data_IF_913915602166
#
_entry.id   IF_913915602166
#
_cell.length_a   1.000
_cell.length_b   1.000
_cell.length_c   1.000
_cell.angle_alpha   90.00
_cell.angle_beta   90.00
_cell.angle_gamma   90.00
#
_symmetry.space_group_name_H-M   'P 1'
#
loop_
_entity.id
_entity.type
_entity.pdbx_description
1 polymer ?
#
# COMPACT_ATOMS: atom_id res chain seq x y z
N UNK A 1 -35.09 13.43 -16.33
CA UNK A 1 -34.49 13.50 -15.36
C UNK A 1 -34.59 11.99 -14.22
N UNK A 2 -35.74 11.61 -13.92
CA UNK A 2 -35.77 10.09 -13.42
C UNK A 2 -34.92 8.82 -13.79
N UNK A 3 -34.85 9.24 -15.44
CA UNK A 3 -34.02 7.96 -16.15
C UNK A 3 -32.56 8.18 -16.03
N UNK A 4 -31.91 9.51 -15.93
CA UNK A 4 -30.82 9.63 -15.53
C UNK A 4 -30.14 9.21 -14.22
N UNK A 5 -30.65 9.64 -13.05
CA UNK A 5 -30.67 9.37 -11.74
C UNK A 5 -30.55 7.62 -11.59
N UNK A 6 -31.43 7.13 -11.78
CA UNK A 6 -31.65 5.59 -11.99
C UNK A 6 -30.66 5.08 -12.91
N UNK A 7 -30.38 5.51 -13.84
CA UNK A 7 -29.01 5.04 -14.80
C UNK A 7 -27.81 5.64 -13.61
N UNK A 8 -27.48 6.44 -12.93
CA UNK A 8 -26.53 6.79 -11.89
C UNK A 8 -26.16 5.90 -10.78
N UNK A 9 -27.19 5.05 -10.48
CA UNK A 9 -27.85 4.78 -9.17
C UNK A 9 -27.20 3.31 -9.85
N UNK A 10 -27.69 2.96 -10.96
CA UNK A 10 -27.06 1.24 -11.19
C UNK A 10 -25.69 1.57 -11.49
N UNK A 11 -24.92 2.30 -12.34
CA UNK A 11 -23.75 2.69 -12.64
C UNK A 11 -22.79 2.56 -10.75
N UNK A 12 -23.35 3.18 -10.21
CA UNK A 12 -22.62 3.44 -8.64
C UNK A 12 -22.51 1.74 -8.10
N UNK A 13 -24.15 1.09 -8.09
CA UNK A 13 -24.11 0.32 -7.81
C UNK A 13 -22.99 -1.48 -8.16
N UNK A 14 -23.53 -1.17 -9.91
CA UNK A 14 -22.60 -1.78 -10.41
C UNK A 14 -20.53 -1.58 -10.22
N UNK A 15 -20.37 -0.58 -9.97
CA UNK A 15 -18.86 -0.25 -9.61
C UNK A 15 -19.04 -0.72 -8.18
N UNK A 16 -19.41 -0.96 -7.19
CA UNK A 16 -19.20 -1.24 -5.86
C UNK A 16 -19.64 -2.78 -6.06
N UNK A 17 -20.45 -3.15 -6.92
CA UNK A 17 -20.36 -5.10 -6.80
C UNK A 17 -18.80 -5.30 -7.66
N UNK A 18 -18.42 -4.97 -8.36
CA UNK A 18 -17.23 -4.85 -9.18
C UNK A 18 -15.93 -4.93 -8.16
N UNK A 19 -15.80 -3.92 -7.07
CA UNK A 19 -15.23 -3.23 -6.04
C UNK A 19 -15.08 -4.88 -5.01
N UNK A 20 -16.36 -5.33 -4.99
CA UNK A 20 -16.80 -6.07 -3.65
C UNK A 20 -16.08 -7.21 -4.10
N UNK A 21 -16.36 -7.36 -5.26
CA UNK A 21 -16.41 -8.97 -6.14
C UNK A 21 -14.35 -9.21 -6.10
N UNK A 22 -14.06 -7.88 -6.47
CA UNK A 22 -12.48 -7.77 -6.74
C UNK A 22 -12.35 -8.23 -5.46
N UNK A 23 -12.44 -7.73 -4.58
CA UNK A 23 -11.98 -7.69 -2.95
C UNK A 23 -12.14 -9.12 -1.86
N UNK A 24 -13.11 -9.61 -2.96
CA UNK A 24 -12.91 -11.24 -2.72
C UNK A 24 -12.35 -11.87 -3.47
N UNK A 25 -12.12 -11.73 -4.32
CA UNK A 25 -11.13 -12.13 -5.14
C UNK A 25 -9.79 -12.19 -4.86
N UNK A 26 -9.73 -10.87 -4.41
CA UNK A 26 -8.55 -10.65 -3.66
C UNK A 26 -8.15 -11.23 -2.50
N UNK A 27 -8.72 -11.34 -1.66
CA UNK A 27 -8.91 -12.31 -0.55
C UNK A 27 -9.20 -13.89 -0.68
N UNK A 28 -9.95 -14.42 -2.05
CA UNK A 28 -9.60 -15.52 -2.21
C UNK A 28 -8.54 -16.44 -3.25
N UNK A 29 -7.58 -14.72 -3.58
CA UNK A 29 -6.24 -14.68 -4.24
C UNK A 29 -5.61 -14.77 -3.05
N UNK A 30 -5.64 -15.91 -2.17
CA UNK A 30 -4.45 -16.01 -0.71
C UNK A 30 -3.15 -15.78 -2.08
N UNK A 31 -2.45 -14.80 -1.37
CA UNK A 31 -0.63 -13.93 -1.15
C UNK A 31 -0.39 -15.43 -2.21
N UNK A 32 -0.02 -15.60 -3.80
CA UNK A 32 0.40 -16.27 -4.99
C UNK A 32 1.15 -17.81 -3.59
N UNK A 33 0.21 -18.46 -3.92
CA UNK A 33 0.61 -19.86 -2.98
C UNK A 33 2.32 -19.95 -2.46
N UNK A 34 1.98 -19.79 -1.43
CA UNK A 34 3.57 -20.89 -1.10
C UNK A 34 4.05 -21.85 -1.44
N UNK A 35 4.34 -21.67 -2.59
CA UNK A 35 4.67 -22.84 -3.73
C UNK A 35 4.89 -22.78 -4.75
N UNK A 36 4.64 -21.90 -5.20
CA UNK A 36 4.87 -21.55 -7.00
C UNK A 36 6.23 -21.42 -7.15
N UNK A 37 7.32 -22.79 -7.48
CA UNK A 37 8.60 -22.01 -7.43
C UNK A 37 9.27 -21.64 -8.54
N UNK A 38 8.35 -20.99 -9.57
CA UNK A 38 8.50 -20.21 -11.03
C UNK A 38 8.67 -18.68 -10.89
N UNK A 39 8.68 -18.54 -9.48
CA UNK A 39 8.34 -16.47 -9.71
C UNK A 39 8.89 -16.25 -8.54
N UNK A 40 10.06 -15.83 -8.21
CA UNK A 40 10.60 -14.82 -6.92
C UNK A 40 9.70 -14.33 -6.51
N UNK A 41 9.14 -13.72 -5.17
CA UNK A 41 8.14 -12.93 -4.67
C UNK A 41 9.10 -11.44 -4.46
N UNK A 42 8.56 -10.71 -5.09
CA UNK A 42 9.04 -9.27 -5.19
C UNK A 42 9.56 -9.11 -3.22
N UNK A 43 10.91 -8.61 -3.35
CA UNK A 43 11.23 -7.97 -2.59
C UNK A 43 11.73 -6.64 -2.42
N UNK A 44 12.30 -6.37 -1.04
CA UNK A 44 13.19 -4.42 -0.83
C UNK A 44 13.65 -4.60 -2.04
N UNK A 45 14.97 -5.13 -3.27
CA UNK A 45 15.32 -4.92 -4.40
C UNK A 45 14.31 -4.41 -5.54
N UNK A 46 13.50 -4.43 -5.23
CA UNK A 46 12.18 -4.34 -6.54
C UNK A 46 11.28 -3.16 -6.04
N UNK A 47 11.85 -2.27 -5.46
CA UNK A 47 10.73 -0.99 -4.95
C UNK A 47 10.47 -0.04 -5.75
N UNK A 48 12.12 -0.01 -6.42
CA UNK A 48 12.37 0.96 -7.85
C UNK A 48 11.41 0.61 -8.72
N UNK A 49 11.33 -0.60 -9.14
CA UNK A 49 9.98 -1.19 -10.24
C UNK A 49 9.00 -0.81 -9.93
N UNK A 50 8.36 -0.50 -8.78
CA UNK A 50 6.74 -0.82 -8.06
C UNK A 50 6.66 0.66 -8.06
N UNK A 51 7.65 1.56 -7.57
CA UNK A 51 7.54 3.37 -7.96
C UNK A 51 7.53 3.49 -8.94
N UNK A 52 8.25 3.41 -10.25
CA UNK A 52 8.32 3.82 -11.60
C UNK A 52 6.81 2.99 -12.14
N UNK A 53 6.35 2.07 -11.82
CA UNK A 53 4.97 1.67 -12.29
C UNK A 53 3.77 2.43 -11.56
N UNK A 54 3.98 2.80 -10.77
CA UNK A 54 2.78 3.55 -9.54
C UNK A 54 3.11 5.27 -10.53
N UNK A 55 4.21 5.62 -10.93
CA UNK A 55 4.72 6.77 -11.57
C UNK A 55 3.94 6.78 -12.68
N UNK A 56 4.32 6.02 -13.71
CA UNK A 56 3.66 5.77 -14.78
C UNK A 56 1.95 5.87 -14.88
N UNK A 57 1.56 5.06 -13.69
CA UNK A 57 0.30 5.13 -13.13
C UNK A 57 -0.25 6.36 -13.00
N UNK A 58 0.18 7.28 -13.33
CA UNK A 58 0.22 8.81 -12.51
C UNK A 58 -0.02 9.06 -11.25
N UNK A 59 1.06 8.66 -10.14
CA UNK A 59 1.32 8.49 -9.05
C UNK A 59 2.31 9.44 -9.11
N UNK A 60 2.79 10.77 -7.81
CA UNK A 60 3.80 11.50 -7.28
C UNK A 60 4.39 10.99 -6.35
N UNK A 61 5.56 9.72 -6.58
CA UNK A 61 6.08 9.44 -5.57
C UNK A 61 7.34 10.13 -5.45
N UNK A 62 7.76 10.29 -4.38
CA UNK A 62 9.39 10.48 -3.93
C UNK A 62 9.66 9.16 -3.55
N UNK A 63 10.60 8.69 -3.65
CA UNK A 63 11.23 7.44 -2.64
C UNK A 63 12.65 7.47 -2.36
N UNK A 64 12.95 7.73 -1.12
CA UNK A 64 14.40 7.63 -0.26
C UNK A 64 14.59 6.03 0.15
N UNK A 65 15.71 5.41 -0.96
CA UNK A 65 16.12 4.31 -0.25
C UNK A 65 17.65 4.16 0.40
N UNK A 66 17.74 3.54 1.59
CA UNK A 66 19.41 3.84 1.71
C UNK A 66 20.26 2.65 1.02
N UNK A 67 21.48 3.34 0.91
CA UNK A 67 22.61 2.63 0.05
C UNK A 67 22.94 1.41 1.76
N UNK A 68 22.53 0.22 0.93
CA UNK A 68 22.99 -1.09 2.34
C UNK A 68 23.58 -1.72 1.13
N UNK A 69 24.82 -2.18 1.79
CA UNK A 69 25.68 -3.26 1.04
C UNK A 69 25.41 -4.81 1.31
N UNK A 70 24.50 -4.74 2.58
CA UNK A 70 24.09 -6.21 2.89
C UNK A 70 22.12 -5.93 3.00
N UNK A 71 21.46 -6.94 1.95
CA UNK A 71 20.08 -6.86 2.03
C UNK A 71 19.69 -7.17 3.22
N UNK A 72 18.52 -6.93 3.62
CA UNK A 72 17.83 -7.48 4.65
C UNK A 72 17.29 -9.24 4.61
N UNK A 73 16.90 -9.96 5.10
CA UNK A 73 16.46 -11.22 4.85
C UNK A 73 15.50 -11.43 4.03
N UNK A 74 15.42 -12.13 3.20
CA UNK A 74 14.44 -12.53 2.01
C UNK A 74 12.57 -12.20 2.88
N UNK A 75 12.77 -12.37 3.95
CA UNK A 75 11.26 -12.36 4.62
C UNK A 75 10.94 -10.78 5.03
N UNK A 76 12.11 -10.17 5.44
CA UNK A 76 12.01 -8.78 5.96
C UNK A 76 11.53 -8.09 4.39
N UNK A 77 12.75 -8.50 3.48
CA UNK A 77 12.11 -7.60 2.21
C UNK A 77 10.99 -7.82 1.43
N UNK A 78 10.53 -8.99 1.63
CA UNK A 78 8.94 -8.94 0.99
C UNK A 78 7.81 -8.58 1.86
N UNK A 79 7.99 -8.44 3.22
CA UNK A 79 7.55 -7.82 4.05
C UNK A 79 7.10 -5.99 3.87
N UNK A 80 8.64 -5.42 4.12
CA UNK A 80 8.88 -4.26 3.62
C UNK A 80 8.71 -3.96 1.92
N UNK A 81 7.75 -4.71 0.99
CA UNK A 81 7.64 -4.44 0.09
C UNK A 81 6.32 -4.42 -0.41
N UNK A 82 5.52 -5.37 0.25
CA UNK A 82 3.89 -5.11 0.81
C UNK A 82 3.40 -4.11 1.55
N UNK A 83 4.13 -3.71 2.64
CA UNK A 83 3.87 -2.40 3.51
C UNK A 83 3.68 -1.21 2.13
N UNK A 84 4.82 -0.91 1.85
CA UNK A 84 5.06 -0.04 0.62
C UNK A 84 4.53 -0.07 -0.30
N UNK A 85 3.67 -1.33 -1.34
CA UNK A 85 2.41 -1.67 -2.20
C UNK A 85 1.14 -1.17 -1.79
N UNK A 86 0.98 -1.60 -0.24
CA UNK A 86 -0.34 -1.15 -0.40
C UNK A 86 -0.47 0.07 0.44
N UNK A 87 0.69 1.33 1.18
CA UNK A 87 0.69 2.54 1.14
C UNK A 87 0.38 3.41 -0.14
N UNK A 88 1.39 2.73 -0.82
CA UNK A 88 1.16 3.57 -2.11
C UNK A 88 -0.35 3.56 -2.83
N UNK A 89 -1.47 2.26 -2.85
CA UNK A 89 -1.99 1.59 -3.15
C UNK A 89 -3.44 2.47 -2.24
N UNK A 90 -3.47 2.51 -0.93
CA UNK A 90 -4.24 3.71 -0.03
C UNK A 90 -4.02 5.21 -0.64
N UNK A 91 -3.06 5.48 -0.64
CA UNK A 91 -2.64 6.56 -1.04
C UNK A 91 -3.46 7.28 -2.69
N UNK A 92 -3.48 6.37 -3.64
CA UNK A 92 -3.97 6.17 -4.75
C UNK A 92 -5.10 6.31 -5.00
N UNK A 93 -5.70 5.56 -3.76
CA UNK A 93 -7.80 5.52 -3.52
C UNK A 93 -8.19 6.54 -2.71
N UNK A 94 -7.25 7.37 -1.69
CA UNK A 94 -8.04 8.12 -0.76
C UNK A 94 -7.56 9.53 -0.68
N UNK A 95 -6.02 9.46 -1.93
CA UNK A 95 -5.50 10.88 -1.76
C UNK A 95 -4.89 11.20 -3.31
N UNK A 96 -6.15 10.81 -3.80
CA UNK A 96 -5.60 11.00 -5.54
C UNK A 96 -5.23 12.28 -5.76
N UNK A 97 -3.66 12.13 -6.93
CA UNK A 97 -2.96 13.04 -7.23
C UNK A 97 -2.03 14.10 -5.96
N UNK A 98 -2.52 13.25 -4.79
CA UNK A 98 -1.13 13.41 -3.69
C UNK A 98 0.01 13.31 -3.94
N UNK A 99 0.90 14.09 -3.51
CA UNK A 99 2.56 13.47 -3.79
C UNK A 99 2.65 12.88 -2.19
N UNK A 100 3.22 11.43 -2.38
CA UNK A 100 3.50 10.73 -1.69
C UNK A 100 4.65 10.44 -1.15
N UNK A 101 5.43 10.35 -0.37
CA UNK A 101 6.64 10.20 0.04
C UNK A 101 7.13 8.53 0.76
N UNK A 102 7.47 7.98 0.50
CA UNK A 102 8.40 6.53 0.63
C UNK A 102 9.93 6.80 1.12
N UNK A 103 10.23 6.70 2.57
CA UNK A 103 11.09 6.71 3.03
C UNK A 103 11.82 5.57 3.99
N UNK A 104 12.85 4.50 3.19
CA UNK A 104 13.28 3.41 4.02
C UNK A 104 14.71 3.78 4.75
N UNK A 105 14.66 3.71 5.38
CA UNK A 105 16.04 3.00 6.59
C UNK A 105 16.15 1.99 7.35
N UNK A 106 17.43 2.16 7.68
CA UNK A 106 17.77 1.00 8.31
C UNK A 106 19.28 -0.09 8.04
N UNK A 107 19.32 -0.64 8.80
CA UNK A 107 20.73 -0.96 8.74
C UNK A 107 20.97 -3.03 9.72
N UNK A 108 21.47 -3.72 9.61
CA UNK A 108 22.01 -4.75 9.77
C UNK A 108 21.87 -4.52 11.54
N UNK A 109 21.47 -5.40 12.27
CA UNK A 109 21.08 -5.56 13.91
C UNK A 109 20.93 -3.83 14.11
N UNK A 110 19.80 -2.98 13.88
CA UNK A 110 19.44 -2.04 14.33
C UNK A 110 17.65 -1.87 13.31
N UNK A 111 17.72 -2.75 12.62
CA UNK A 111 16.32 -3.19 12.00
C UNK A 111 16.09 -2.29 10.84
N UNK A 112 14.53 -2.53 9.96
CA UNK A 112 14.63 -1.87 8.66
C UNK A 112 13.39 -0.78 9.26
N UNK A 113 13.08 0.60 8.89
CA UNK A 113 12.48 1.51 9.11
C UNK A 113 11.69 2.08 7.69
N UNK A 114 10.65 1.77 7.95
CA UNK A 114 9.52 2.02 6.47
C UNK A 114 8.47 3.28 6.99
N UNK A 115 8.69 4.31 6.25
CA UNK A 115 7.65 5.41 6.16
C UNK A 115 6.75 5.67 4.61
N UNK A 116 5.58 5.42 4.87
CA UNK A 116 4.53 5.99 3.72
C UNK A 116 3.67 6.85 3.96
N UNK A 117 3.53 7.88 3.74
CA UNK A 117 2.97 9.41 3.86
C UNK A 117 2.83 9.92 2.73
N UNK A 118 1.54 10.36 2.93
CA UNK A 118 1.09 11.54 2.07
C UNK A 118 0.27 12.22 2.78
N UNK A 119 0.28 13.50 1.65
CA UNK A 119 -0.78 15.00 2.05
C UNK A 119 -2.33 14.05 2.15
N UNK A 120 -3.58 15.11 2.97
CA UNK A 120 -4.38 15.32 2.67
C UNK A 120 -4.84 15.34 0.90
N UNK A 121 -5.47 15.03 0.40
CA UNK A 121 -6.39 15.19 -1.45
C UNK A 121 -5.66 16.11 -1.39
N UNK A 122 -5.57 16.98 -2.82
CA UNK A 122 -5.30 18.21 -3.22
C UNK A 122 -6.80 18.96 -3.45
N UNK A 123 -7.84 18.20 -3.93
CA UNK A 123 -9.29 17.76 -4.49
C UNK A 123 -9.92 17.64 -3.09
N UNK A 124 -10.70 18.44 -2.08
CA UNK A 124 -11.69 18.23 -1.15
C UNK A 124 -13.06 17.70 -1.29
N UNK A 125 -12.99 17.56 -2.85
CA UNK A 125 -14.25 16.90 -3.38
C UNK A 125 -13.95 15.52 -3.83
N UNK A 126 -13.07 14.93 -3.80
CA UNK A 126 -12.63 13.55 -4.34
C UNK A 126 -13.72 12.83 -3.14
N UNK A 127 -14.27 11.85 -3.45
CA UNK A 127 -15.40 11.33 -2.70
C UNK A 127 -14.38 10.18 -1.88
N UNK A 128 -13.77 10.56 -0.21
CA UNK A 128 -13.39 9.64 0.48
C UNK A 128 -13.99 7.92 0.19
N UNK A 129 -13.91 6.92 -0.67
CA UNK A 129 -14.22 6.08 -0.35
C UNK A 129 -13.98 4.79 1.01
N UNK A 130 -14.91 4.64 1.83
CA UNK A 130 -14.63 4.33 3.22
C UNK A 130 -13.62 2.96 2.78
N UNK A 131 -12.73 2.85 3.19
CA UNK A 131 -11.71 1.84 2.67
C UNK A 131 -12.22 0.45 4.04
N UNK A 132 -12.21 -0.49 3.58
CA UNK A 132 -12.52 -1.70 4.72
C UNK A 132 -11.34 -1.67 5.89
N UNK A 133 -10.28 -0.77 6.10
CA UNK A 133 -9.25 -1.04 6.46
C UNK A 133 -8.53 -2.61 6.72
N UNK A 134 -9.21 -3.58 6.20
CA UNK A 134 -8.89 -4.99 6.51
C UNK A 134 -7.40 -5.27 6.00
N UNK A 135 -6.72 -4.74 4.53
CA UNK A 135 -5.12 -4.68 4.22
C UNK A 135 -4.21 -4.83 5.27
N UNK A 136 -4.59 -3.13 5.73
CA UNK A 136 -3.89 -2.71 7.07
C UNK A 136 -3.57 -3.74 8.30
N UNK A 137 -5.02 -4.03 8.33
CA UNK A 137 -4.77 -5.38 9.68
C UNK A 137 -4.25 -6.35 9.26
N UNK A 138 -4.38 -6.86 8.01
CA UNK A 138 -3.20 -8.04 7.95
C UNK A 138 -2.07 -8.12 7.43
N UNK A 139 -1.30 -6.74 7.55
CA UNK A 139 -0.20 -6.16 6.83
C UNK A 139 0.93 -6.10 8.51
N UNK A 140 -0.29 -5.23 9.66
CA UNK A 140 0.13 -5.50 11.14
C UNK A 140 0.19 -6.39 11.92
N UNK A 141 -0.55 -8.10 11.27
CA UNK A 141 -0.24 -9.39 11.48
C UNK A 141 1.19 -9.39 11.25
N UNK A 142 1.00 -9.48 10.09
CA UNK A 142 2.31 -9.81 9.49
C UNK A 142 4.06 -9.22 9.98
N UNK A 143 3.78 -8.05 10.15
CA UNK A 143 4.66 -6.98 10.76
C UNK A 143 5.08 -7.74 11.94
N UNK A 144 3.81 -8.25 12.89
CA UNK A 144 4.13 -8.88 14.29
C UNK A 144 4.80 -10.24 14.10
N UNK A 145 4.33 -11.09 13.28
CA UNK A 145 4.66 -12.66 12.73
C UNK A 145 6.51 -12.36 12.34
N UNK A 146 6.54 -11.34 11.68
CA UNK A 146 8.02 -11.08 11.63
C UNK A 146 9.13 -10.42 12.92
N UNK A 147 8.14 -10.44 13.80
CA UNK A 147 9.09 -9.97 14.84
C UNK A 147 9.20 -7.80 14.78
N UNK A 148 7.87 -7.45 13.49
CA UNK A 148 8.17 -6.04 13.99
C UNK A 148 7.09 -5.79 14.43
N UNK A 149 6.70 -4.18 13.73
CA UNK A 149 5.46 -3.47 14.37
C UNK A 149 5.14 -2.80 13.12
N UNK A 150 3.93 -2.67 12.94
CA UNK A 150 3.14 -1.64 12.03
C UNK A 150 2.12 -0.53 12.67
N UNK A 151 2.35 0.94 12.77
CA UNK A 151 1.37 1.71 13.07
C UNK A 151 1.26 2.53 11.43
N UNK A 152 -0.56 3.38 12.03
CA UNK A 152 -0.78 4.03 10.93
C UNK A 152 -1.60 4.71 11.66
N UNK A 153 -2.09 6.40 10.88
CA UNK A 153 -2.76 7.26 11.44
C UNK A 153 -3.24 8.37 10.04
N UNK A 154 -4.50 9.00 10.20
CA UNK A 154 -4.60 10.21 9.63
C UNK A 154 -4.00 11.36 10.46
N UNK A 155 -3.48 12.02 9.12
CA UNK A 155 -3.30 13.30 9.77
C UNK A 155 -4.49 14.18 9.59
N UNK A 156 -3.87 15.69 10.51
CA UNK A 156 -5.05 16.99 10.32
C UNK A 156 -4.96 17.33 8.64
N UNK A 157 -6.42 17.30 8.19
CA UNK A 157 -6.20 17.63 6.62
C UNK A 157 -6.90 16.60 5.71
N UNK A 158 -6.78 15.30 6.40
CA UNK A 158 -7.12 13.95 5.74
C UNK A 158 -5.77 13.58 4.86
N UNK A 159 -4.44 13.50 5.75
CA UNK A 159 -3.38 13.16 5.21
C UNK A 159 -3.49 11.76 5.84
N UNK A 160 -2.47 10.79 5.24
CA UNK A 160 -2.00 9.25 5.98
C UNK A 160 -0.48 9.07 6.03
N UNK A 161 0.03 8.56 7.41
CA UNK A 161 1.01 8.04 7.54
C UNK A 161 1.00 6.67 7.75
N UNK A 162 1.67 5.52 7.20
CA UNK A 162 2.55 4.29 7.88
C UNK A 162 3.55 4.25 8.28
N UNK A 163 4.03 3.85 9.12
CA UNK A 163 5.46 3.46 10.01
C UNK A 163 5.39 2.10 10.51
N UNK A 164 6.42 1.40 9.79
CA UNK A 164 6.28 0.36 10.32
C UNK A 164 7.81 -0.25 10.72
N UNK A 165 8.30 -0.76 11.60
CA UNK A 165 9.57 -1.16 11.48
C UNK A 165 9.99 -2.71 11.93
N UNK A 166 10.85 -3.49 11.03
CA UNK A 166 11.27 -4.62 11.01
C UNK A 166 12.65 -4.65 11.67
N UNK A 167 12.38 -6.20 12.13
CA UNK A 167 14.08 -6.94 12.60
C UNK A 167 15.03 -6.64 11.38
N UNK A 168 16.58 -6.58 11.19
CA UNK A 168 17.23 -6.97 10.15
C UNK A 168 18.76 -7.15 10.91
#
# INVERSE_FOLDING_TARGET
AEVAKAAGVIRASAHQALQDLREVIGVLREPAREGDPERPQPTLADLTTLVEESRAAGARVALSLPAVEVPPPDVVGRTAYRMIQEGLTNARKHAPGARVTVDVTGEPGKGLSITVRNPGAVDTRASVIPGTGTGLIGLAERASLAGGRLDHRREPGGGFTLEAWLPW
#
